data_IF_299164037717
#
_entry.id   IF_299164037717
#
_cell.length_a   1.000
_cell.length_b   1.000
_cell.length_c   1.000
_cell.angle_alpha   90.00
_cell.angle_beta   90.00
_cell.angle_gamma   90.00
#
_symmetry.space_group_name_H-M   'P 1'
#
loop_
_entity.id
_entity.type
_entity.pdbx_description
1 polymer ?
#
# COMPACT_ATOMS: atom_id res chain seq x y z
N UNK A 1 -17.53 9.31 3.11
CA UNK A 1 -16.95 8.75 2.66
C UNK A 1 -17.22 9.20 0.87
N UNK A 2 -18.60 9.40 0.55
CA UNK A 2 -18.82 9.62 -1.22
C UNK A 2 -18.09 10.73 -1.54
N UNK A 3 -17.57 11.99 -0.50
CA UNK A 3 -16.59 13.07 -0.93
C UNK A 3 -15.45 12.93 -1.34
N UNK A 4 -14.63 11.64 -0.94
CA UNK A 4 -13.27 11.09 -0.87
C UNK A 4 -13.40 10.68 -2.14
N UNK A 5 -14.15 9.52 -2.72
CA UNK A 5 -14.50 9.24 -3.99
C UNK A 5 -14.40 10.46 -4.97
N UNK A 6 -15.37 11.18 -4.78
CA UNK A 6 -15.22 12.28 -5.99
C UNK A 6 -14.21 13.02 -6.15
N UNK A 7 -13.80 13.32 -4.73
CA UNK A 7 -12.32 14.10 -4.82
C UNK A 7 -11.51 13.69 -5.89
N UNK A 8 -11.44 12.16 -5.68
CA UNK A 8 -10.22 10.95 -6.47
C UNK A 8 -10.48 11.54 -7.86
N UNK A 9 -11.55 11.46 -8.04
CA UNK A 9 -11.81 11.34 -9.71
C UNK A 9 -11.93 12.53 -10.30
N UNK A 10 -12.08 13.99 -9.58
CA UNK A 10 -11.63 15.50 -9.86
C UNK A 10 -10.70 15.79 -10.03
N UNK A 11 -9.84 14.93 -8.91
CA UNK A 11 -7.60 15.08 -8.83
C UNK A 11 -7.66 14.78 -10.22
N UNK A 12 -7.89 13.17 -10.71
CA UNK A 12 -7.64 12.40 -11.42
C UNK A 12 -7.55 13.12 -13.15
N UNK A 13 -8.93 13.63 -12.98
CA UNK A 13 -9.43 14.60 -14.46
C UNK A 13 -8.24 16.03 -14.40
N UNK A 14 -8.48 16.85 -13.66
CA UNK A 14 -7.82 18.03 -13.20
C UNK A 14 -6.38 18.12 -13.51
N UNK A 15 -5.60 16.82 -12.88
CA UNK A 15 -4.17 16.58 -12.66
C UNK A 15 -3.71 15.82 -13.79
N UNK A 16 -4.53 15.22 -13.67
CA UNK A 16 -4.05 14.09 -15.44
C UNK A 16 -4.57 13.88 -16.65
N UNK A 17 -6.11 14.72 -16.95
CA UNK A 17 -6.23 14.57 -17.92
C UNK A 17 -7.40 13.24 -17.70
N UNK A 18 -7.38 12.92 -16.61
CA UNK A 18 -8.37 11.29 -16.99
C UNK A 18 -9.52 11.13 -17.46
N UNK A 19 -9.61 10.08 -18.54
CA UNK A 19 -10.74 9.81 -19.42
C UNK A 19 -11.65 8.94 -18.60
N UNK A 20 -12.96 9.51 -18.95
CA UNK A 20 -14.34 8.57 -18.52
C UNK A 20 -13.84 7.37 -19.03
N UNK A 21 -14.56 6.08 -18.59
CA UNK A 21 -14.50 4.82 -18.63
C UNK A 21 -16.05 4.24 -18.76
N UNK A 22 -16.58 4.04 -20.08
CA UNK A 22 -18.09 3.69 -20.18
C UNK A 22 -19.26 4.70 -19.28
N UNK A 23 -18.64 6.11 -19.58
CA UNK A 23 -19.90 7.08 -19.14
C UNK A 23 -19.62 7.12 -17.62
N UNK A 24 -18.45 7.13 -17.14
CA UNK A 24 -17.95 7.32 -15.83
C UNK A 24 -18.47 6.66 -14.61
N UNK A 25 -17.98 7.15 -13.10
CA UNK A 25 -17.44 7.83 -12.98
C UNK A 25 -16.16 6.70 -12.94
N UNK A 26 -15.80 5.82 -13.52
CA UNK A 26 -14.54 5.41 -13.74
C UNK A 26 -13.85 5.83 -14.22
N UNK A 27 -12.47 5.89 -13.96
CA UNK A 27 -11.76 6.79 -15.58
C UNK A 27 -9.93 6.33 -15.71
N UNK A 28 -9.48 6.25 -16.41
CA UNK A 28 -8.47 6.17 -16.82
C UNK A 28 -7.31 7.79 -17.33
N UNK A 29 -6.09 6.62 -16.89
CA UNK A 29 -5.21 8.00 -17.60
C UNK A 29 -3.27 7.57 -18.22
N UNK A 30 -2.78 7.98 -18.76
CA UNK A 30 -1.59 7.39 -19.08
C UNK A 30 -0.02 8.22 -17.68
N UNK A 31 0.66 7.48 -16.87
CA UNK A 31 1.44 8.03 -15.78
C UNK A 31 2.49 9.17 -17.14
N UNK A 32 2.52 10.06 -16.86
CA UNK A 32 3.34 10.92 -17.58
C UNK A 32 4.87 10.51 -17.22
N UNK A 33 5.84 10.04 -16.18
CA UNK A 33 6.45 9.49 -15.73
C UNK A 33 7.01 8.14 -16.50
N UNK A 34 6.17 7.29 -16.18
CA UNK A 34 6.00 5.76 -16.69
C UNK A 34 5.99 5.29 -18.30
N UNK A 35 4.87 6.55 -18.55
CA UNK A 35 3.70 5.83 -19.81
C UNK A 35 2.60 4.52 -19.84
N UNK A 36 2.74 4.25 -18.37
CA UNK A 36 1.85 3.00 -17.81
C UNK A 36 0.57 3.83 -18.10
N UNK A 37 -0.43 2.83 -18.35
CA UNK A 37 -2.26 2.97 -18.13
C UNK A 37 -1.97 3.12 -16.73
N UNK A 38 -2.67 4.19 -16.11
CA UNK A 38 -3.47 3.94 -14.85
C UNK A 38 -5.12 4.28 -14.84
N UNK A 39 -5.59 2.77 -14.11
CA UNK A 39 -7.06 2.79 -13.82
C UNK A 39 -7.40 2.81 -12.65
N UNK A 40 -8.38 4.54 -12.24
CA UNK A 40 -8.98 4.55 -11.09
C UNK A 40 -10.23 3.68 -10.80
N UNK A 41 -11.01 3.11 -10.04
CA UNK A 41 -12.21 2.52 -9.62
C UNK A 41 -12.40 3.09 -8.41
N UNK A 42 -13.84 2.64 -7.73
CA UNK A 42 -14.04 2.90 -6.80
C UNK A 42 -15.03 1.47 -6.42
N UNK A 43 -14.78 1.41 -4.88
CA UNK A 43 -15.59 -0.05 -4.58
C UNK A 43 -16.03 -0.17 -3.06
N UNK A 44 -17.77 -0.37 -3.47
CA UNK A 44 -18.23 -0.41 -2.25
C UNK A 44 -17.33 -1.46 -1.02
N UNK A 45 -17.51 -1.24 0.44
CA UNK A 45 -16.55 -1.80 1.37
C UNK A 45 -17.01 -3.12 1.66
N UNK A 46 -17.83 -3.70 1.31
CA UNK A 46 -18.46 -4.93 1.34
C UNK A 46 -18.18 -5.79 0.74
N UNK A 47 -18.25 -5.49 -0.95
CA UNK A 47 -17.93 -6.04 -2.43
C UNK A 47 -16.31 -5.87 -2.22
N UNK A 48 -15.79 -4.86 -1.92
CA UNK A 48 -13.88 -4.73 -1.76
C UNK A 48 -13.70 -5.91 -0.91
N UNK A 49 -14.18 -6.25 0.74
CA UNK A 49 -13.59 -7.24 1.36
C UNK A 49 -13.90 -8.64 0.96
N UNK A 50 -14.56 -8.97 -0.27
CA UNK A 50 -14.71 -9.80 -0.82
C UNK A 50 -13.85 -10.42 -1.90
N UNK A 51 -13.58 -9.12 -2.67
CA UNK A 51 -12.63 -9.39 -3.40
C UNK A 51 -11.44 -9.22 -3.48
N UNK A 52 -11.15 -8.85 -2.03
CA UNK A 52 -9.62 -8.95 -1.98
C UNK A 52 -8.71 -10.34 -1.63
N UNK A 53 -9.99 -10.88 -1.41
CA UNK A 53 -9.68 -12.51 -1.12
C UNK A 53 -9.91 -13.96 -1.77
N UNK A 54 -10.56 -12.84 -3.00
CA UNK A 54 -11.22 -13.83 -4.56
C UNK A 54 -10.48 -13.34 -5.63
N UNK A 55 -10.05 -12.13 -5.66
CA UNK A 55 -9.78 -11.19 -6.75
C UNK A 55 -8.57 -10.50 -6.68
N UNK A 56 -7.63 -10.80 -5.49
CA UNK A 56 -6.36 -9.72 -5.14
C UNK A 56 -5.68 -9.16 -5.65
N UNK A 57 -5.42 -10.21 -7.10
CA UNK A 57 -4.69 -9.45 -8.21
C UNK A 57 -5.08 -8.13 -9.22
N UNK A 58 -6.87 -7.66 -8.96
CA UNK A 58 -7.12 -6.95 -9.91
C UNK A 58 -6.76 -5.65 -8.81
N UNK A 59 -6.03 -5.55 -7.42
CA UNK A 59 -5.61 -4.23 -6.80
C UNK A 59 -4.34 -4.18 -7.18
N UNK A 60 -3.57 -2.69 -7.33
CA UNK A 60 -2.04 -2.53 -7.41
C UNK A 60 -2.37 -1.62 -5.86
N UNK A 61 -2.98 -0.06 -6.18
CA UNK A 61 -2.82 0.66 -5.13
C UNK A 61 -4.37 0.51 -4.36
N UNK A 62 -4.81 1.06 -2.82
CA UNK A 62 -5.37 1.02 -2.49
C UNK A 62 -5.55 2.50 -1.45
N UNK A 63 -6.62 3.76 -1.73
CA UNK A 63 -6.80 4.55 -1.26
C UNK A 63 -8.06 4.64 -0.09
N UNK A 64 -8.10 4.98 0.73
CA UNK A 64 -9.07 5.02 1.94
C UNK A 64 -8.71 6.29 2.58
N UNK A 65 -10.14 6.09 4.00
CA UNK A 65 -9.56 7.23 5.03
C UNK A 65 -9.41 6.58 5.98
N UNK A 66 -8.62 7.04 6.92
CA UNK A 66 -7.68 6.48 8.24
C UNK A 66 -8.32 5.18 8.99
N UNK A 67 -9.52 5.27 9.40
CA UNK A 67 -9.65 4.34 9.94
C UNK A 67 -10.50 2.61 9.24
N UNK A 68 -10.40 3.53 8.00
CA UNK A 68 -10.77 2.00 6.94
C UNK A 68 -9.71 1.54 6.59
N UNK A 69 -9.12 2.24 6.49
CA UNK A 69 -7.13 1.87 5.79
C UNK A 69 -6.58 0.39 7.58
N UNK A 70 -6.90 1.36 8.21
CA UNK A 70 -6.75 0.25 9.44
C UNK A 70 -7.35 -1.24 9.53
N UNK A 71 -8.01 -0.92 8.97
CA UNK A 71 -8.69 -2.31 9.31
C UNK A 71 -8.88 -2.93 7.98
N UNK A 72 -8.56 -2.71 6.82
CA UNK A 72 -7.89 -3.22 5.52
C UNK A 72 -6.60 -3.69 5.46
N UNK A 73 -6.10 -2.74 6.03
CA UNK A 73 -4.35 -3.10 6.33
C UNK A 73 -4.14 -4.08 6.80
N UNK A 74 -4.78 -4.56 8.66
CA UNK A 74 -4.86 -5.38 9.26
C UNK A 74 -4.96 -6.96 8.62
N UNK A 75 -6.54 -7.05 7.86
CA UNK A 75 -6.90 -7.78 7.58
C UNK A 75 -6.01 -8.71 6.45
N UNK A 76 -5.82 -7.17 5.48
CA UNK A 76 -4.70 -8.25 4.15
C UNK A 76 -3.27 -8.43 5.13
N UNK A 77 -2.87 -7.80 6.14
CA UNK A 77 -1.64 -8.29 6.77
C UNK A 77 -1.86 -9.51 6.90
N UNK A 78 -2.81 -10.20 7.55
CA UNK A 78 -3.53 -11.24 8.03
C UNK A 78 -3.40 -12.36 7.13
N UNK A 79 -4.01 -11.95 5.78
CA UNK A 79 -3.75 -13.02 4.45
C UNK A 79 -2.55 -13.34 4.35
N UNK A 80 -1.19 -12.66 4.57
CA UNK A 80 -0.22 -12.80 3.85
C UNK A 80 1.18 -13.42 5.01
N UNK A 81 0.76 -13.33 6.12
CA UNK A 81 1.50 -13.90 7.75
C UNK A 81 1.08 -13.32 8.76
N UNK A 82 0.41 -12.11 9.10
CA UNK A 82 0.04 -11.02 9.95
C UNK A 82 0.32 -9.81 9.93
N UNK A 83 0.83 -9.14 11.02
CA UNK A 83 0.43 -7.62 11.28
C UNK A 83 2.69 -7.56 11.84
N UNK A 84 3.18 -8.42 11.95
CA UNK A 84 4.28 -8.56 12.73
C UNK A 84 5.23 -8.57 11.40
N UNK A 85 4.85 -8.29 10.20
CA UNK A 85 5.40 -8.19 8.67
C UNK A 85 4.88 -7.10 8.30
N UNK A 86 3.78 -6.37 8.48
CA UNK A 86 3.39 -5.44 7.68
C UNK A 86 3.88 -3.25 8.20
N UNK A 87 4.95 -2.87 7.66
CA UNK A 87 5.52 -1.97 7.41
C UNK A 87 4.08 -0.79 7.75
N UNK A 88 4.68 0.23 8.63
CA UNK A 88 3.93 1.16 8.58
C UNK A 88 4.48 2.89 8.33
N UNK A 89 4.03 4.03 7.77
CA UNK A 89 4.89 5.14 7.83
C UNK A 89 3.64 6.20 7.70
N UNK A 90 3.93 7.20 8.69
CA UNK A 90 2.99 8.59 8.35
C UNK A 90 4.10 10.01 7.50
N UNK A 91 3.91 10.04 6.49
CA UNK A 91 4.27 11.55 5.67
C UNK A 91 3.64 12.36 5.70
N UNK A 92 4.49 13.36 5.49
CA UNK A 92 3.93 14.67 4.50
C UNK A 92 4.54 14.91 3.58
N UNK A 93 3.72 14.95 2.74
CA UNK A 93 4.13 14.69 1.42
C UNK A 93 4.62 16.73 1.32
N UNK A 94 4.70 17.90 1.72
CA UNK A 94 4.28 18.91 1.67
C UNK A 94 6.02 19.28 1.94
N UNK A 95 5.91 18.90 3.30
CA UNK A 95 7.00 19.20 4.46
C UNK A 95 8.30 18.38 4.26
N UNK A 96 7.99 16.84 3.83
CA UNK A 96 8.90 15.69 3.94
C UNK A 96 9.25 15.38 5.10
N UNK A 97 8.67 15.61 5.77
CA UNK A 97 8.53 15.07 7.54
C UNK A 97 7.85 13.76 7.47
N UNK A 98 8.64 12.73 7.88
CA UNK A 98 7.92 11.49 8.18
C UNK A 98 8.34 10.79 9.65
N UNK A 99 7.30 9.75 9.97
CA UNK A 99 7.27 8.43 10.87
C UNK A 99 7.29 7.43 10.23
N UNK A 100 8.33 6.78 11.27
CA UNK A 100 8.35 5.16 10.54
C UNK A 100 8.26 3.82 11.09
N UNK A 101 6.98 3.25 11.40
CA UNK A 101 6.78 2.56 12.81
C UNK A 101 6.21 1.14 12.14
N UNK A 102 6.43 -0.08 13.41
CA UNK A 102 5.64 -0.99 13.14
C UNK A 102 4.30 -0.64 13.22
N UNK A 103 3.11 -1.28 12.21
CA UNK A 103 1.70 -1.26 12.44
C UNK A 103 1.27 -1.44 13.68
N UNK A 104 1.81 -2.71 14.33
CA UNK A 104 1.50 -3.42 15.85
C UNK A 104 2.18 -2.72 16.76
N UNK A 105 1.10 -2.80 18.29
CA UNK A 105 1.46 -2.19 19.41
C UNK A 105 3.08 -2.83 20.35
N UNK A 106 3.26 -2.63 21.02
CA UNK A 106 4.48 -3.40 21.87
C UNK A 106 4.20 -4.55 22.47
N UNK A 107 2.84 -5.21 22.39
CA UNK A 107 2.57 -6.37 22.90
C UNK A 107 3.07 -7.49 24.22
N UNK A 108 2.60 -6.34 25.46
CA UNK A 108 3.47 -6.85 26.39
C UNK A 108 3.49 -8.18 27.37
N UNK A 109 2.49 -9.01 26.65
CA UNK A 109 2.69 -10.43 27.14
C UNK A 109 3.33 -11.16 26.50
N UNK A 110 4.71 -10.62 25.35
CA UNK A 110 5.37 -11.19 25.19
C UNK A 110 6.61 -10.77 25.26
N UNK A 111 6.79 -9.76 25.82
CA UNK A 111 8.17 -9.05 26.64
C UNK A 111 8.63 -10.68 27.15
N UNK A 112 10.17 -10.35 26.59
CA UNK A 112 11.71 -11.57 26.96
C UNK A 112 11.09 -13.02 26.39
N UNK A 113 9.57 -13.43 25.79
CA UNK A 113 10.20 -14.37 25.02
C UNK A 113 10.54 -15.07 23.65
N UNK A 114 11.28 -14.19 23.42
CA UNK A 114 12.00 -13.74 21.51
C UNK A 114 10.62 -14.66 20.35
N UNK A 115 9.35 -14.20 21.03
CA UNK A 115 8.24 -14.93 20.11
C UNK A 115 7.72 -14.05 19.06
N UNK A 116 8.20 -12.56 19.19
CA UNK A 116 7.61 -11.43 17.79
C UNK A 116 8.89 -11.39 17.17
N UNK A 117 7.42 -11.31 15.75
CA UNK A 117 8.46 -11.19 14.24
C UNK A 117 8.65 -10.19 14.33
N UNK A 118 9.96 -9.35 13.93
CA UNK A 118 10.39 -7.85 14.32
C UNK A 118 10.65 -7.61 12.68
N UNK A 119 9.79 -8.30 11.96
CA UNK A 119 9.87 -8.08 10.40
C UNK A 119 9.04 -6.40 10.12
N UNK A 120 8.13 -6.58 10.39
CA UNK A 120 7.18 -5.86 10.46
C UNK A 120 8.27 -4.03 10.72
N UNK A 121 8.98 -4.09 12.04
CA UNK A 121 9.79 -2.72 12.25
C UNK A 121 10.64 -2.57 11.45
N UNK A 122 11.56 -3.77 10.60
CA UNK A 122 12.05 -4.08 9.84
C UNK A 122 12.31 -3.47 8.41
N UNK A 123 10.83 -4.12 8.06
CA UNK A 123 10.50 -3.12 6.72
C UNK A 123 10.08 -2.13 7.00
N UNK A 124 9.31 -1.37 8.02
CA UNK A 124 9.74 -0.02 7.85
C UNK A 124 10.93 0.89 7.96
N UNK A 125 12.07 0.31 8.78
CA UNK A 125 13.20 0.62 8.34
C UNK A 125 14.00 0.81 7.27
N UNK A 126 13.40 -0.22 6.53
CA UNK A 126 13.70 0.11 5.19
C UNK A 126 12.39 1.09 4.51
N UNK A 127 11.81 1.19 4.66
CA UNK A 127 11.35 2.36 4.30
C UNK A 127 11.63 3.75 4.55
N UNK A 128 12.17 3.92 5.15
CA UNK A 128 12.70 4.98 5.73
C UNK A 128 14.29 5.17 4.86
N UNK A 129 15.05 4.20 4.98
CA UNK A 129 15.87 4.42 4.13
C UNK A 129 15.85 4.94 2.55
N UNK A 130 14.60 4.14 1.82
CA UNK A 130 14.01 4.83 0.90
C UNK A 130 13.67 6.00 0.53
N UNK A 131 12.71 6.73 1.88
CA UNK A 131 12.51 7.78 1.84
C UNK A 131 13.66 8.80 2.03
N UNK A 132 14.66 8.59 2.63
CA UNK A 132 16.03 9.15 2.81
C UNK A 132 16.68 9.36 1.68
N UNK A 133 16.26 8.62 0.56
CA UNK A 133 17.11 8.26 -1.06
C UNK A 133 18.30 7.30 -0.72
N UNK A 134 18.46 6.33 0.50
CA UNK A 134 19.39 5.66 0.45
C UNK A 134 18.90 3.79 -0.44
N UNK A 135 18.95 4.04 -1.67
CA UNK A 135 18.04 3.28 -1.85
C UNK A 135 19.02 1.53 -1.56
N UNK A 136 20.46 1.84 -1.87
CA UNK A 136 21.07 0.88 -1.69
C UNK A 136 21.41 0.15 -0.23
N UNK A 137 21.31 0.96 0.50
CA UNK A 137 21.24 0.39 2.05
C UNK A 137 19.66 -0.15 2.22
N UNK A 138 18.55 0.05 1.78
CA UNK A 138 17.38 -0.08 1.83
C UNK A 138 17.41 -1.62 1.19
N UNK A 139 17.96 -2.26 -0.21
CA UNK A 139 18.14 -3.35 -0.68
C UNK A 139 18.72 -4.00 0.42
N UNK A 140 20.20 -4.01 0.94
CA UNK A 140 20.67 -4.63 1.51
C UNK A 140 20.12 -5.06 2.70
N UNK A 141 19.00 -4.33 3.72
CA UNK A 141 18.66 -4.54 4.41
C UNK A 141 17.11 -5.24 4.59
N UNK A 142 16.56 -4.92 3.13
CA UNK A 142 15.35 -5.69 2.66
C UNK A 142 15.95 -7.23 2.17
N UNK A 143 17.23 -7.31 1.88
CA UNK A 143 17.62 -8.61 1.29
C UNK A 143 17.87 -9.79 3.06
N UNK A 144 18.52 -8.81 3.71
CA UNK A 144 19.02 -9.52 5.22
C UNK A 144 17.59 -9.69 5.93
N UNK A 145 16.85 -8.83 5.80
CA UNK A 145 15.35 -9.02 6.25
C UNK A 145 14.38 -10.41 5.78
N UNK A 146 14.87 -10.61 4.28
CA UNK A 146 14.09 -11.90 3.49
C UNK A 146 14.62 -12.87 4.15
N UNK A 147 16.12 -12.90 4.11
CA UNK A 147 17.15 -13.89 4.79
C UNK A 147 16.87 -14.52 6.17
N UNK A 148 16.63 -13.37 6.61
CA UNK A 148 16.79 -13.78 8.36
C UNK A 148 15.27 -14.09 9.07
N UNK A 149 14.10 -13.63 8.06
CA UNK A 149 12.94 -13.43 8.93
C UNK A 149 11.67 -14.49 8.01
N UNK A 150 12.27 -15.19 6.91
CA UNK A 150 11.51 -16.35 5.92
C UNK A 150 9.99 -15.10 5.74
N UNK A 151 10.38 -14.02 5.28
CA UNK A 151 9.36 -13.53 4.48
C UNK A 151 8.95 -13.74 3.42
N UNK A 152 7.88 -14.41 3.20
CA UNK A 152 7.52 -14.78 1.86
C UNK A 152 7.78 -14.15 0.85
N UNK A 153 8.00 -14.28 -0.96
CA UNK A 153 8.57 -13.27 -1.64
C UNK A 153 6.93 -12.58 -1.99
N UNK A 154 5.80 -13.26 -1.88
CA UNK A 154 4.62 -13.21 -2.09
C UNK A 154 4.00 -11.53 -0.82
N UNK A 155 4.88 -11.81 0.39
CA UNK A 155 4.54 -10.81 1.59
C UNK A 155 4.92 -9.36 1.10
N UNK A 156 5.77 -9.33 -0.11
CA UNK A 156 5.98 -7.81 -0.54
C UNK A 156 4.73 -7.02 -1.06
N UNK A 157 3.84 -7.15 -0.38
CA UNK A 157 2.82 -5.96 -0.30
C UNK A 157 4.29 -5.55 -1.24
N UNK A 158 3.27 -4.80 -2.48
CA UNK A 158 4.48 -3.50 -2.86
C UNK A 158 4.40 -2.21 -2.41
N UNK A 159 4.31 -2.03 -1.41
CA UNK A 159 5.05 -0.90 -0.83
C UNK A 159 5.53 0.05 -2.46
N UNK A 160 4.85 0.75 -2.43
CA UNK A 160 5.03 1.56 -4.39
C UNK A 160 6.63 1.78 -4.28
N UNK A 161 7.45 1.18 -4.77
CA UNK A 161 8.39 1.26 -5.42
C UNK A 161 7.40 1.53 -6.78
N UNK A 162 7.50 2.04 -7.33
CA UNK A 162 7.09 3.10 -8.41
C UNK A 162 7.72 2.15 -9.89
N UNK A 163 8.34 1.26 -9.21
CA UNK A 163 8.33 -0.16 -10.82
C UNK A 163 7.01 -1.11 -10.89
N UNK A 164 6.54 -0.78 -11.98
CA UNK A 164 5.75 -2.11 -12.22
C UNK A 164 6.94 -3.12 -12.99
N UNK A 165 6.25 -4.33 -12.47
CA UNK A 165 6.86 -5.70 -12.59
C UNK A 165 6.29 -6.38 -14.22
N UNK A 166 5.13 -5.47 -14.50
CA UNK A 166 4.69 -6.04 -15.85
C UNK A 166 3.81 -4.40 -16.51
N UNK A 167 3.93 -4.37 -17.85
CA UNK A 167 3.51 -3.15 -18.60
C UNK A 167 1.93 -3.31 -18.38
N UNK A 168 1.27 -3.95 -17.42
CA UNK A 168 0.15 -3.93 -17.52
C UNK A 168 -0.35 -3.02 -16.70
N UNK A 169 -1.44 -1.90 -17.08
CA UNK A 169 -2.16 -1.06 -16.55
C UNK A 169 -2.10 -1.11 -15.11
N UNK A 170 -1.60 -0.47 -13.82
CA UNK A 170 -2.14 0.14 -12.72
C UNK A 170 -2.96 0.66 -12.22
N UNK A 171 -4.03 -0.56 -11.56
CA UNK A 171 -5.27 -0.25 -10.78
C UNK A 171 -5.41 0.34 -9.35
N UNK A 172 -5.84 1.93 -9.73
CA UNK A 172 -5.78 2.16 -8.25
C UNK A 172 -7.34 1.99 -7.42
N UNK A 173 -7.57 1.78 -6.63
CA UNK A 173 -8.71 1.44 -5.99
C UNK A 173 -9.03 2.74 -5.06
N UNK A 174 -10.30 3.24 -4.81
CA UNK A 174 -10.64 4.14 -3.83
C UNK A 174 -11.85 3.11 -3.38
N UNK A 175 -11.77 3.12 -1.78
CA UNK A 175 -13.09 2.45 -1.51
C UNK A 175 -13.93 3.42 -0.54
N UNK A 176 -15.70 3.07 -0.89
CA UNK A 176 -16.53 3.63 -0.28
C UNK A 176 -17.49 3.05 0.56
N UNK A 177 -17.65 3.87 1.33
CA UNK A 177 -18.43 2.99 2.15
C UNK A 177 -20.07 3.47 2.32
#
# INVERSE_FOLDING_TARGET
>A
EGAFRDWGYKLAVREYGAELIDGGPWCKFKNPKTGNEIVIKDCICDAFLQQILTRPAEYDVIATLNLNGDYVSDALAACVGGIGIAPGANINYITGHAIFEATHGTAPKYTGMDKVNPGSLALSGEMLLRHLGWNEAADIKLSVARAALVIPRSCCVKVASLRPSSPAAMRFLMISF
#
